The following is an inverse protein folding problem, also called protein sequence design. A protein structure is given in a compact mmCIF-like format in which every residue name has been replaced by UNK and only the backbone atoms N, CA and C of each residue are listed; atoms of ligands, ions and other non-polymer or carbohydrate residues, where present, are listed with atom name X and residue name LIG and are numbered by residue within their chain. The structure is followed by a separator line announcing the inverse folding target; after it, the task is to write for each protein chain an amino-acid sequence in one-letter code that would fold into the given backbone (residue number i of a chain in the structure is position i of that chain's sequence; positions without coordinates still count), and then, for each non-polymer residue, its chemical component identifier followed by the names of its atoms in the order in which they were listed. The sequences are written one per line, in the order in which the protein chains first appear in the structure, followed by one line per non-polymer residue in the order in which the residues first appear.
data_IF_857663081663
#
_entry.id   IF_857663081663
#
_cell.length_a   1.000
_cell.length_b   1.000
_cell.length_c   1.000
_cell.angle_alpha   90.00
_cell.angle_beta   90.00
_cell.angle_gamma   90.00
#
_symmetry.space_group_name_H-M   'P 1'
#
loop_
_entity.id
_entity.type
_entity.pdbx_description
1 polymer ?
#
# COMPACT_ATOMS: atom_id res chain seq x y z
N UNK A 1 16.26 -12.57 -2.84
CA UNK A 1 17.53 -13.55 -3.64
C UNK A 1 16.49 -14.69 -3.90
N UNK A 2 16.81 -14.93 -5.52
CA UNK A 2 15.84 -16.10 -6.03
C UNK A 2 16.01 -17.69 -5.17
N UNK A 3 15.59 -18.87 -6.15
CA UNK A 3 15.23 -20.01 -4.98
C UNK A 3 16.92 -20.85 -5.26
N UNK A 4 17.99 -19.93 -5.68
CA UNK A 4 19.35 -20.72 -5.76
C UNK A 4 20.40 -20.07 -5.05
N UNK A 5 19.78 -19.09 -4.36
CA UNK A 5 20.44 -18.18 -3.30
C UNK A 5 21.66 -16.93 -3.72
N UNK A 6 21.23 -16.68 -5.10
CA UNK A 6 21.73 -15.52 -5.77
C UNK A 6 20.64 -14.46 -5.85
N UNK A 7 21.78 -13.45 -6.54
CA UNK A 7 20.68 -11.97 -6.86
C UNK A 7 19.45 -12.41 -7.36
N UNK A 8 18.61 -11.72 -8.02
CA UNK A 8 17.76 -11.87 -8.93
C UNK A 8 18.23 -10.91 -10.07
N UNK A 9 17.90 -11.40 -11.35
CA UNK A 9 18.44 -11.02 -12.87
C UNK A 9 17.98 -9.11 -12.27
N UNK A 10 17.07 -8.94 -12.15
CA UNK A 10 16.53 -7.41 -12.26
C UNK A 10 17.39 -6.71 -10.77
N UNK A 11 18.09 -7.17 -9.85
CA UNK A 11 18.80 -6.49 -9.39
C UNK A 11 20.15 -5.98 -9.86
N UNK A 12 20.72 -6.96 -10.55
CA UNK A 12 21.56 -7.23 -11.37
C UNK A 12 21.66 -5.92 -12.51
N UNK A 13 20.53 -5.96 -12.84
CA UNK A 13 20.18 -4.92 -13.54
C UNK A 13 20.56 -3.46 -13.43
N UNK A 14 19.21 -3.36 -12.53
CA UNK A 14 18.92 -2.13 -11.37
C UNK A 14 20.80 -1.71 -10.98
N UNK A 15 21.42 -2.76 -10.59
CA UNK A 15 23.05 -2.13 -10.04
C UNK A 15 23.84 -2.03 -11.16
N UNK A 16 23.68 -2.43 -12.27
CA UNK A 16 24.19 -1.40 -13.65
C UNK A 16 23.78 -0.27 -13.87
N UNK A 17 22.22 0.16 -14.11
CA UNK A 17 21.57 1.03 -14.61
C UNK A 17 21.69 2.37 -13.39
N UNK A 18 22.63 1.94 -12.02
CA UNK A 18 22.44 2.71 -11.08
C UNK A 18 20.97 3.54 -10.17
N UNK A 19 20.49 2.65 -10.60
CA UNK A 19 18.51 2.46 -9.94
C UNK A 19 18.01 1.98 -8.70
N UNK A 20 19.13 1.46 -8.18
CA UNK A 20 19.38 0.74 -6.71
C UNK A 20 18.78 1.80 -5.74
N UNK A 21 18.29 1.75 -4.51
CA UNK A 21 18.38 2.50 -3.35
C UNK A 21 19.90 2.12 -2.82
N UNK A 22 20.28 2.93 -1.56
CA UNK A 22 21.70 2.77 -1.33
C UNK A 22 21.59 1.65 -0.19
N UNK A 23 20.60 1.32 0.80
CA UNK A 23 20.38 -0.35 1.36
C UNK A 23 20.64 -1.45 0.26
N UNK A 24 19.97 -1.63 -0.48
CA UNK A 24 19.19 -1.93 -1.96
C UNK A 24 21.01 -2.41 -2.51
N UNK A 25 21.60 -1.30 -2.71
CA UNK A 25 22.99 -1.36 -3.16
C UNK A 25 24.10 -2.06 -2.39
N UNK A 26 24.26 -1.62 -1.10
CA UNK A 26 24.89 -2.10 -0.45
C UNK A 26 25.32 -3.70 0.04
N UNK A 27 23.31 -3.91 0.46
CA UNK A 27 22.97 -5.55 0.27
C UNK A 27 23.79 -6.30 -0.61
N UNK A 28 23.07 -5.71 -2.04
CA UNK A 28 23.87 -6.17 -3.37
C UNK A 28 25.57 -6.39 -3.21
N UNK A 29 26.23 -5.42 -2.96
CA UNK A 29 27.74 -5.25 -3.10
C UNK A 29 28.31 -5.90 -1.84
N UNK A 30 27.58 -6.36 -0.71
CA UNK A 30 27.99 -7.51 0.14
C UNK A 30 28.27 -8.85 -0.63
N UNK A 31 26.86 -9.16 -1.36
CA UNK A 31 26.59 -10.44 -1.49
C UNK A 31 27.85 -10.40 -2.89
N UNK A 32 27.83 -9.71 -3.62
CA UNK A 32 29.27 -9.42 -4.68
C UNK A 32 30.50 -9.83 -4.49
N UNK A 33 30.69 -9.63 -3.08
CA UNK A 33 31.89 -9.87 -2.56
C UNK A 33 32.17 -11.25 -2.26
N UNK A 34 31.24 -12.10 -1.97
CA UNK A 34 30.99 -13.39 -1.63
C UNK A 34 30.79 -14.18 -2.74
N UNK A 35 30.11 -14.16 -3.63
CA UNK A 35 29.66 -15.04 -4.43
C UNK A 35 30.16 -14.57 -5.64
N UNK A 36 31.38 -15.61 -6.65
CA UNK A 36 31.39 -15.49 -7.86
C UNK A 36 31.29 -15.53 -8.94
N UNK A 37 29.66 -16.16 -8.96
CA UNK A 37 28.67 -16.21 -9.97
C UNK A 37 28.19 -15.22 -10.10
N UNK A 38 27.25 -14.06 -9.36
CA UNK A 38 26.92 -12.98 -9.73
C UNK A 38 27.97 -11.92 -10.11
N UNK A 39 29.10 -11.81 -9.39
CA UNK A 39 30.13 -11.36 -9.81
C UNK A 39 30.33 -11.09 -11.31
N UNK A 40 30.88 -12.53 -12.06
CA UNK A 40 30.68 -12.86 -13.11
C UNK A 40 29.35 -12.12 -14.20
N UNK A 41 28.63 -12.35 -13.94
CA UNK A 41 27.16 -12.08 -14.42
C UNK A 41 27.05 -10.32 -14.43
N UNK A 42 27.58 -9.80 -12.99
CA UNK A 42 27.65 -8.03 -13.06
C UNK A 42 28.87 -7.75 -14.11
N UNK A 43 29.71 -8.45 -14.15
CA UNK A 43 30.80 -8.07 -15.34
C UNK A 43 30.42 -7.77 -16.94
N UNK A 44 29.84 -9.31 -16.86
CA UNK A 44 29.19 -9.72 -18.32
C UNK A 44 28.24 -8.21 -18.68
N UNK A 45 27.32 -7.94 -17.66
CA UNK A 45 26.12 -6.90 -18.40
C UNK A 45 27.16 -5.56 -18.10
N UNK A 46 27.72 -5.53 -17.52
CA UNK A 46 28.78 -3.87 -17.37
C UNK A 46 29.27 -3.80 -18.76
N UNK A 47 29.83 -5.09 -19.39
CA UNK A 47 30.45 -4.86 -20.51
C UNK A 47 29.90 -4.51 -21.23
N UNK A 48 28.58 -4.86 -21.93
CA UNK A 48 27.46 -5.48 -22.72
C UNK A 48 26.90 -3.70 -22.55
N UNK A 49 26.73 -2.65 -21.79
CA UNK A 49 26.27 -1.35 -21.88
C UNK A 49 27.52 -0.55 -21.91
N UNK A 50 28.52 -1.25 -21.14
CA UNK A 50 29.17 -0.10 -22.28
C UNK A 50 29.58 -0.41 -23.51
N UNK A 51 29.93 -1.61 -24.14
CA UNK A 51 29.89 -1.72 -25.49
C UNK A 51 28.51 -0.82 -26.30
N UNK A 52 26.98 -0.14 -25.84
CA UNK A 52 25.96 -0.11 -26.07
C UNK A 52 26.21 1.87 -25.65
N UNK A 53 27.29 2.38 -25.01
CA UNK A 53 27.54 3.03 -24.67
C UNK A 53 28.54 3.84 -25.67
N UNK A 54 29.09 2.84 -26.22
CA UNK A 54 29.97 3.37 -26.93
C UNK A 54 29.31 3.62 -28.77
N UNK A 55 28.52 3.37 -28.84
CA UNK A 55 27.28 4.37 -30.19
C UNK A 55 27.27 5.56 -30.25
N UNK A 56 27.37 6.07 -31.48
CA UNK A 56 27.72 7.63 -31.62
C UNK A 56 26.06 8.06 -30.87
N UNK A 57 26.23 9.28 -30.19
CA UNK A 57 24.83 9.80 -29.95
C UNK A 57 24.21 10.07 -31.09
N UNK A 58 22.92 9.64 -31.31
CA UNK A 58 22.50 10.61 -32.07
C UNK A 58 22.30 11.92 -31.98
N UNK A 59 22.59 12.69 -32.62
CA UNK A 59 21.51 14.09 -32.26
C UNK A 59 20.02 13.99 -32.83
N UNK A 60 19.39 14.49 -32.43
CA UNK A 60 17.55 14.66 -32.90
C UNK A 60 17.97 16.34 -33.81
N UNK A 61 17.23 16.06 -34.96
CA UNK A 61 17.02 17.13 -35.55
C UNK A 61 16.77 18.49 -35.27
N UNK A 62 17.26 19.56 -35.40
CA UNK A 62 16.84 20.98 -34.34
C UNK A 62 14.95 21.10 -34.59
N UNK A 63 14.29 20.63 -34.92
CA UNK A 63 12.47 20.25 -35.32
C UNK A 63 12.14 19.08 -34.54
N UNK A 64 12.97 18.41 -34.14
CA UNK A 64 12.32 17.22 -33.68
C UNK A 64 11.82 17.28 -32.30
N UNK A 65 11.96 18.30 -31.35
CA UNK A 65 11.01 18.30 -30.36
C UNK A 65 10.03 19.07 -30.62
N UNK A 66 9.76 19.96 -31.69
CA UNK A 66 8.37 20.40 -32.03
C UNK A 66 7.85 19.65 -32.97
N UNK A 67 8.35 19.06 -33.62
CA UNK A 67 7.28 17.49 -34.11
C UNK A 67 6.89 16.68 -33.39
N UNK A 68 7.45 16.45 -32.34
CA UNK A 68 6.95 15.77 -31.11
C UNK A 68 5.79 16.09 -30.55
N UNK A 69 6.08 17.57 -30.27
CA UNK A 69 4.97 18.33 -29.26
C UNK A 69 4.07 18.22 -30.03
N UNK A 70 3.84 18.60 -31.29
CA UNK A 70 2.36 18.54 -32.21
C UNK A 70 1.64 17.37 -32.29
N UNK A 71 2.30 16.51 -31.80
CA UNK A 71 1.90 15.20 -31.96
C UNK A 71 1.10 14.77 -30.41
N UNK A 72 1.93 15.21 -29.47
CA UNK A 72 1.33 15.12 -28.00
C UNK A 72 0.12 15.86 -28.16
N UNK A 73 -0.95 15.15 -28.11
CA UNK A 73 -2.21 15.95 -27.56
C UNK A 73 -2.54 15.77 -26.07
N UNK A 74 -1.44 16.53 -25.66
CA UNK A 74 -2.19 17.23 -24.27
C UNK A 74 -3.40 17.64 -24.36
N UNK A 75 -4.81 16.75 -23.88
CA UNK A 75 -6.28 17.03 -23.66
C UNK A 75 -5.89 18.22 -22.50
N UNK A 76 -6.19 19.77 -23.14
CA UNK A 76 -6.31 20.39 -22.53
C UNK A 76 -6.58 20.47 -21.17
N UNK A 77 -5.74 20.76 -19.83
CA UNK A 77 -5.87 20.82 -18.73
C UNK A 77 -7.21 21.21 -18.75
N UNK A 78 -8.15 21.25 -19.01
CA UNK A 78 -9.52 21.51 -18.57
C UNK A 78 -9.78 22.72 -17.91
N UNK A 79 -9.32 24.02 -18.27
CA UNK A 79 -9.32 25.42 -17.59
C UNK A 79 -10.08 24.56 -16.28
N UNK A 80 -9.64 24.31 -14.87
CA UNK A 80 -10.35 23.83 -14.21
C UNK A 80 -11.40 25.00 -13.53
N UNK A 81 -12.68 25.22 -14.11
CA UNK A 81 -13.41 25.03 -13.60
C UNK A 81 -13.65 23.90 -12.88
N UNK A 82 -13.81 24.20 -11.19
CA UNK A 82 -14.09 23.19 -10.81
C UNK A 82 -15.28 21.97 -10.78
N UNK A 83 -14.96 21.28 -12.23
CA UNK A 83 -15.58 20.12 -12.14
C UNK A 83 -16.14 19.79 -10.92
N UNK A 84 -17.42 19.95 -10.48
CA UNK A 84 -18.42 19.52 -9.16
C UNK A 84 -18.18 18.25 -10.24
N UNK A 85 -16.89 17.23 -9.33
CA UNK A 85 -17.30 15.77 -9.49
C UNK A 85 -18.36 15.44 -8.53
N UNK A 86 -19.71 15.17 -9.32
CA UNK A 86 -20.80 14.49 -8.41
C UNK A 86 -20.46 13.75 -7.71
N UNK A 87 -19.54 14.21 -6.27
CA UNK A 87 -20.09 13.23 -5.05
C UNK A 87 -21.22 13.01 -5.62
N UNK A 88 -21.63 11.52 -5.65
CA UNK A 88 -22.94 10.88 -6.03
C UNK A 88 -23.02 10.92 -4.32
N UNK A 89 -23.42 11.64 -3.49
CA UNK A 89 -23.63 11.61 -1.97
C UNK A 89 -24.30 10.42 -1.49
N UNK A 90 -23.82 9.36 -1.88
CA UNK A 90 -23.57 7.81 -1.37
C UNK A 90 -24.52 7.61 -0.49
N UNK A 91 -25.86 7.85 -0.79
CA UNK A 91 -26.28 7.15 0.86
C UNK A 91 -26.32 6.54 1.12
N UNK A 92 -25.51 5.62 0.50
CA UNK A 92 -24.51 4.12 0.72
C UNK A 92 -23.49 4.03 1.72
N UNK A 93 -22.77 5.26 1.63
CA UNK A 93 -21.73 5.76 2.98
C UNK A 93 -22.44 6.11 4.24
N UNK A 94 -23.90 6.44 4.15
CA UNK A 94 -24.25 6.96 5.22
C UNK A 94 -24.86 5.17 5.57
N UNK A 95 -25.40 4.74 5.23
CA UNK A 95 -25.64 3.27 4.98
C UNK A 95 -24.80 2.16 5.80
N UNK A 96 -23.39 2.30 5.53
CA UNK A 96 -22.25 1.80 5.63
C UNK A 96 -21.59 2.29 6.95
N UNK A 97 -21.82 3.44 7.11
CA UNK A 97 -21.36 4.18 8.07
C UNK A 97 -22.04 3.67 9.97
N UNK A 98 -23.70 4.11 9.65
CA UNK A 98 -24.69 3.72 10.24
C UNK A 98 -24.81 2.14 10.46
N UNK A 99 -24.13 1.48 9.65
CA UNK A 99 -24.01 -0.12 10.03
C UNK A 99 -22.63 -0.49 10.72
N UNK A 100 -22.02 0.41 10.65
CA UNK A 100 -20.66 -0.06 11.68
C UNK A 100 -20.58 0.63 12.75
N UNK A 101 -21.80 1.65 12.69
CA UNK A 101 -21.85 2.48 14.33
C UNK A 101 -23.05 1.35 14.96
N UNK A 102 -24.56 1.06 14.55
CA UNK A 102 -25.25 0.00 15.12
C UNK A 102 -24.96 -1.21 15.06
N UNK A 103 -24.14 -2.13 14.19
CA UNK A 103 -24.17 -3.60 14.11
C UNK A 103 -23.24 -4.00 15.82
N UNK A 104 -22.39 -3.53 16.03
CA UNK A 104 -22.02 -3.59 17.49
C UNK A 104 -22.74 -3.38 18.24
N UNK A 105 -23.52 -2.41 18.34
CA UNK A 105 -24.31 -2.08 19.22
C UNK A 105 -25.26 -2.53 19.37
N UNK A 106 -26.08 -3.56 18.60
CA UNK A 106 -27.01 -4.29 18.27
C UNK A 106 -26.61 -6.00 18.83
N UNK A 107 -25.27 -5.77 18.71
CA UNK A 107 -24.60 -7.29 18.84
C UNK A 107 -24.37 -7.23 20.62
N UNK A 108 -23.73 -6.00 20.76
CA UNK A 108 -24.26 -5.69 22.29
C UNK A 108 -25.59 -5.23 23.25
N UNK A 109 -26.24 -5.43 22.52
CA UNK A 109 -27.96 -4.86 22.93
C UNK A 109 -28.27 -6.58 23.07
N UNK A 110 -27.74 -7.61 21.74
CA UNK A 110 -28.39 -8.61 21.86
C UNK A 110 -27.50 -9.32 22.96
N UNK A 111 -26.09 -9.59 23.16
CA UNK A 111 -25.99 -9.81 24.34
C UNK A 111 -26.28 -9.74 25.87
N UNK A 112 -26.77 -8.21 26.06
CA UNK A 112 -26.93 -7.77 27.39
C UNK A 112 -28.83 -8.04 27.60
N UNK A 113 -29.08 -8.10 26.30
CA UNK A 113 -30.75 -8.52 26.57
C UNK A 113 -31.41 -9.53 26.56
N UNK A 114 -30.37 -10.26 27.04
CA UNK A 114 -30.62 -12.14 26.96
C UNK A 114 -31.24 -12.42 25.81
N UNK A 115 -31.28 -12.34 24.75
CA UNK A 115 -31.87 -12.63 23.50
C UNK A 115 -31.13 -13.74 22.51
N UNK A 116 -31.49 -15.34 22.95
CA UNK A 116 -30.66 -16.28 22.27
C UNK A 116 -30.63 -16.60 20.55
N UNK A 117 -29.41 -15.60 20.21
CA UNK A 117 -28.38 -16.13 19.21
C UNK A 117 -27.55 -16.57 19.22
N UNK A 118 -28.18 -18.15 19.16
CA UNK A 118 -26.69 -19.65 19.42
C UNK A 118 -25.50 -18.89 18.82
N UNK A 119 -24.54 -19.53 19.28
CA UNK A 119 -23.33 -19.60 18.48
C UNK A 119 -23.36 -19.19 17.32
N UNK A 120 -24.09 -20.12 16.42
CA UNK A 120 -24.64 -19.73 14.48
C UNK A 120 -24.43 -18.81 14.19
N UNK A 121 -25.36 -17.76 14.82
CA UNK A 121 -26.13 -16.12 14.27
C UNK A 121 -25.11 -15.39 14.80
N UNK A 122 -23.75 -15.58 15.59
CA UNK A 122 -22.76 -14.73 15.70
C UNK A 122 -21.71 -15.13 14.81
N UNK A 123 -21.48 -16.46 14.64
CA UNK A 123 -20.20 -17.24 13.37
C UNK A 123 -20.84 -16.69 11.95
N UNK A 124 -22.00 -16.49 11.43
CA UNK A 124 -22.44 -16.12 10.28
C UNK A 124 -22.30 -14.78 10.16
N UNK A 125 -22.59 -13.69 10.99
CA UNK A 125 -22.62 -12.52 11.03
C UNK A 125 -21.05 -12.47 11.24
N UNK A 126 -19.92 -12.68 11.79
CA UNK A 126 -18.28 -12.61 11.97
C UNK A 126 -18.25 -13.04 10.57
N UNK A 127 -18.08 -14.18 9.64
CA UNK A 127 -17.71 -14.79 8.16
C UNK A 127 -18.22 -13.80 7.42
N UNK A 128 -19.51 -13.26 7.26
CA UNK A 128 -19.80 -12.41 6.42
C UNK A 128 -19.14 -11.14 6.11
N UNK A 129 -18.77 -10.60 7.66
CA UNK A 129 -18.14 -9.48 7.73
C UNK A 129 -16.34 -9.41 7.49
N UNK A 130 -15.92 -10.99 8.07
CA UNK A 130 -14.93 -11.08 7.84
C UNK A 130 -14.37 -11.36 5.69
N UNK A 131 -15.62 -11.81 5.01
CA UNK A 131 -15.33 -11.93 3.74
C UNK A 131 -15.15 -10.25 2.74
N UNK A 132 -16.22 -9.62 3.87
CA UNK A 132 -16.29 -8.46 3.22
C UNK A 132 -15.26 -7.07 3.16
N UNK A 133 -14.74 -7.66 4.81
CA UNK A 133 -13.09 -6.89 5.03
C UNK A 133 -11.89 -7.63 3.93
N UNK A 134 -12.40 -8.45 3.92
CA UNK A 134 -10.88 -9.51 3.14
C UNK A 134 -10.77 -8.54 1.55
N UNK A 135 -12.08 -8.41 0.89
CA UNK A 135 -12.03 -8.46 -0.63
C UNK A 135 -12.19 -7.30 -0.46
N UNK A 136 -12.06 -6.21 0.26
CA UNK A 136 -12.20 -4.91 0.01
C UNK A 136 -10.73 -4.40 0.35
N UNK A 137 -9.73 -5.09 1.74
CA UNK A 137 -8.24 -5.16 1.69
C UNK A 137 -7.70 -5.33 0.69
N UNK A 138 -8.03 -6.53 -0.24
CA UNK A 138 -7.31 -7.08 -1.08
C UNK A 138 -6.97 -6.04 -1.95
N UNK A 139 -8.57 -5.58 -2.65
CA UNK A 139 -8.68 -4.47 -4.08
C UNK A 139 -8.14 -3.44 -3.43
N UNK A 140 -8.22 -2.45 -2.28
CA UNK A 140 -7.43 -1.29 -2.12
C UNK A 140 -6.48 -1.19 -1.20
N UNK A 141 -5.92 -2.34 -0.59
CA UNK A 141 -4.40 -2.23 0.55
C UNK A 141 -3.30 -2.39 -0.15
N UNK A 142 -3.01 -3.33 -1.16
CA UNK A 142 -2.37 -4.11 -0.96
C UNK A 142 -0.57 -2.74 -1.36
N UNK A 143 -0.54 -1.97 -1.99
CA UNK A 143 0.24 -1.46 -2.39
C UNK A 143 1.11 -0.12 -1.04
N UNK A 144 -0.07 0.43 -0.55
CA UNK A 144 0.71 1.41 0.47
C UNK A 144 0.79 0.42 2.49
N UNK A 145 -0.23 -0.47 2.53
CA UNK A 145 0.27 -1.23 3.97
C UNK A 145 1.37 -1.87 3.92
N UNK A 146 2.05 -2.41 3.01
CA UNK A 146 3.41 -2.71 3.37
C UNK A 146 4.49 -2.00 2.94
N UNK A 147 4.43 -0.98 2.63
CA UNK A 147 6.05 -0.27 2.50
C UNK A 147 5.79 0.79 4.22
N UNK A 148 4.75 0.78 4.86
CA UNK A 148 4.53 1.37 6.22
C UNK A 148 5.56 0.22 7.30
N UNK A 149 5.30 -0.85 7.43
CA UNK A 149 5.45 -1.52 8.18
C UNK A 149 4.85 -1.88 9.61
N UNK A 150 3.24 -1.52 9.53
CA UNK A 150 2.58 -1.19 10.55
C UNK A 150 1.80 -2.89 10.99
N UNK A 151 1.94 -3.64 9.08
CA UNK A 151 1.40 -4.95 9.75
C UNK A 151 2.12 -6.06 10.14
N UNK A 152 3.86 -5.54 10.15
CA UNK A 152 4.85 -6.15 10.96
C UNK A 152 4.44 -6.00 12.25
N UNK A 153 4.20 -5.21 12.63
CA UNK A 153 3.92 -4.34 14.38
C UNK A 153 3.00 -4.87 14.45
N UNK A 154 1.85 -4.72 14.29
CA UNK A 154 0.84 -5.17 14.21
C UNK A 154 0.43 -6.44 14.38
N UNK A 155 1.34 -7.70 13.80
CA UNK A 155 1.46 -9.27 13.86
C UNK A 155 2.25 -9.76 15.00
N UNK A 156 2.91 -9.12 15.58
CA UNK A 156 4.18 -9.03 16.55
C UNK A 156 3.80 -8.89 17.79
N UNK A 157 2.61 -7.45 17.98
CA UNK A 157 1.69 -7.21 19.34
C UNK A 157 1.21 -8.59 19.11
N UNK A 158 0.34 -8.82 17.99
CA UNK A 158 -1.00 -9.71 18.58
C UNK A 158 -0.14 -11.19 18.72
N UNK A 159 0.71 -11.82 18.05
CA UNK A 159 1.98 -12.75 18.44
C UNK A 159 2.33 -12.78 19.96
N UNK A 160 3.03 -11.29 20.70
CA UNK A 160 3.12 -11.40 22.23
C UNK A 160 1.62 -11.27 22.87
N UNK A 161 0.58 -11.61 22.49
CA UNK A 161 -0.69 -12.27 23.19
C UNK A 161 -0.75 -13.37 23.92
N UNK A 162 -0.46 -13.55 24.73
CA UNK A 162 -0.52 -15.47 25.23
C UNK A 162 -2.03 -16.00 25.16
N UNK A 163 -1.94 -16.58 23.76
CA UNK A 163 -3.59 -17.45 23.62
C UNK A 163 -4.37 -17.09 23.61
N UNK A 164 -5.45 -17.95 22.94
CA UNK A 164 -7.32 -16.97 23.00
C UNK A 164 -7.38 -17.58 24.57
N UNK A 165 -6.50 -17.22 25.69
CA UNK A 165 -7.63 -17.79 27.01
C UNK A 165 -8.86 -16.65 26.91
N UNK A 166 -9.77 -17.26 27.61
CA UNK A 166 -10.74 -16.32 28.38
C UNK A 166 -10.78 -14.65 28.47
N UNK A 167 -9.48 -14.75 29.32
CA UNK A 167 -8.92 -13.43 29.74
C UNK A 167 -8.11 -12.67 28.53
N UNK A 168 -7.58 -13.19 27.62
CA UNK A 168 -7.11 -12.35 26.37
C UNK A 168 -8.10 -11.61 25.82
N UNK A 169 -9.56 -11.85 25.93
CA UNK A 169 -10.74 -11.49 25.32
C UNK A 169 -10.83 -9.63 25.50
N UNK A 170 -10.60 -9.40 26.58
CA UNK A 170 -10.91 -7.53 27.40
C UNK A 170 -9.50 -7.07 26.67
N UNK A 171 -8.48 -7.72 26.82
CA UNK A 171 -7.51 -7.14 26.37
C UNK A 171 -7.47 -6.52 24.61
N UNK A 172 -7.88 -7.96 23.82
CA UNK A 172 -8.18 -7.56 22.33
C UNK A 172 -9.36 -6.88 22.19
N UNK A 173 -10.81 -6.62 22.91
CA UNK A 173 -11.87 -5.22 22.81
C UNK A 173 -11.01 -3.89 23.53
N UNK A 174 -10.20 -3.76 24.17
CA UNK A 174 -9.30 -2.85 24.71
C UNK A 174 -8.93 -2.20 23.61
N UNK A 175 -8.12 -3.05 22.83
CA UNK A 175 -7.24 -2.64 21.49
C UNK A 175 -7.78 -2.13 20.57
N UNK A 176 -9.19 -2.70 19.99
CA UNK A 176 -10.02 -2.57 18.90
C UNK A 176 -10.44 -1.36 20.06
N UNK A 177 -11.06 -1.17 20.97
CA UNK A 177 -11.63 -0.03 21.70
C UNK A 177 -11.11 1.46 21.19
N UNK A 178 -9.56 0.90 20.92
CA UNK A 178 -8.35 2.25 21.05
C UNK A 178 -8.31 2.71 19.92
N UNK A 179 -7.78 1.40 19.09
CA UNK A 179 -7.89 1.94 17.96
C UNK A 179 -9.15 2.20 16.75
N UNK A 180 -10.09 2.01 16.55
CA UNK A 180 -11.02 2.65 16.17
C UNK A 180 -11.27 4.13 15.99
N UNK A 181 -11.20 4.83 17.11
CA UNK A 181 -11.71 6.19 18.03
C UNK A 181 -10.17 7.29 17.04
N UNK A 182 -8.75 6.54 17.07
CA UNK A 182 -7.73 6.41 16.65
C UNK A 182 -7.48 7.00 15.28
N UNK A 183 -8.27 5.86 14.42
CA UNK A 183 -8.36 6.06 13.22
C UNK A 183 -9.36 7.21 12.28
N UNK A 184 -10.47 7.00 13.31
CA UNK A 184 -11.25 8.43 13.35
C UNK A 184 -10.87 9.43 13.26
N UNK A 185 -9.66 9.96 14.77
CA UNK A 185 -9.30 10.96 14.85
C UNK A 185 -8.56 11.66 13.25
N UNK A 186 -7.77 10.44 13.11
CA UNK A 186 -6.61 10.92 11.75
C UNK A 186 -7.52 11.22 10.57
N UNK A 187 -8.24 10.30 10.51
CA UNK A 187 -8.93 10.52 9.23
C UNK A 187 -9.37 12.10 9.33
N UNK A 188 -10.68 12.10 10.70
CA UNK A 188 -11.15 13.89 10.53
C UNK A 188 -10.11 14.80 10.83
N UNK A 189 -8.64 14.90 11.22
CA UNK A 189 -7.75 15.49 11.22
C UNK A 189 -7.26 16.02 9.81
N UNK A 190 -7.23 14.84 8.69
CA UNK A 190 -6.38 14.89 7.24
C UNK A 190 -7.70 15.39 6.63
N UNK A 191 -9.11 15.51 6.80
CA UNK A 191 -10.33 16.00 6.43
C UNK A 191 -10.48 17.49 6.26
N UNK A 192 -9.55 17.84 7.99
CA UNK A 192 -9.65 19.16 8.60
C UNK A 192 -8.20 20.22 8.32
N UNK A 193 -6.83 19.70 7.76
CA UNK A 193 -6.17 19.81 6.82
C UNK A 193 -6.61 20.97 6.10
N UNK A 194 -6.42 22.09 5.66
CA UNK A 194 -6.71 22.98 5.02
C UNK A 194 -5.47 23.01 4.00
N UNK A 195 -6.06 22.57 2.54
CA UNK A 195 -5.21 22.95 1.56
C UNK A 195 -4.37 24.25 1.17
N UNK A 196 -3.18 24.37 1.82
CA UNK A 196 -2.12 25.46 1.90
C UNK A 196 -1.53 25.26 0.42
N UNK A 197 -2.36 26.71 -0.55
CA UNK A 197 -2.31 26.55 -1.88
C UNK A 197 -0.76 26.55 -2.19
N UNK A 198 -0.27 25.75 -3.12
CA UNK A 198 0.72 26.49 -4.39
C UNK A 198 -0.02 27.01 -4.84
N UNK A 199 0.24 28.21 -4.84
CA UNK A 199 0.28 29.42 -5.47
C UNK A 199 1.66 29.74 -6.16
N UNK A 200 2.80 29.02 -7.06
CA UNK A 200 3.65 29.39 -7.91
C UNK A 200 3.46 30.63 -8.80
N UNK A 201 3.73 32.09 -8.49
CA UNK A 201 4.25 33.22 -9.02
C UNK A 201 5.17 32.87 -9.92
#
# INVERSE_FOLDING_TARGET
MDANGHLPYWTLEQLVDGALSHVERSLAEQHLSRCAHCTAELKEARALVASLEAFPALAPSPRFADAVMARVNIAPAAAAEPAAIPVRAGSRRWKTLVGMVLAPLAILAAWFGGAATGMGGLWSAVSGWSRDVSWNLLSEGTETLIRTGMFQWGADTLASIPGPTLAGLPVILLVLAAAVPAAAWTMARMLRAPATGMTHA
#
